data_IF_479515116352
#
_entry.id   IF_479515116352
#
_cell.length_a   1.000
_cell.length_b   1.000
_cell.length_c   1.000
_cell.angle_alpha   90.00
_cell.angle_beta   90.00
_cell.angle_gamma   90.00
#
_symmetry.space_group_name_H-M   'P 1'
#
loop_
_entity.id
_entity.type
_entity.pdbx_description
1 polymer ?
#
# COMPACT_ATOMS: atom_id res chain seq x y z
N UNK A 1 -21.82 -8.48 -7.23
CA UNK A 1 -21.86 -7.35 -6.67
C UNK A 1 -22.87 -7.83 -5.01
N UNK A 2 -23.34 -9.52 -5.04
CA UNK A 2 -23.92 -9.56 -3.62
C UNK A 2 -22.54 -9.75 -2.41
N UNK A 3 -21.63 -9.98 -2.75
CA UNK A 3 -20.54 -10.01 -1.43
C UNK A 3 -20.51 -8.58 -1.14
N UNK A 4 -20.52 -7.53 -1.50
CA UNK A 4 -19.99 -5.94 -1.39
C UNK A 4 -21.23 -5.89 -0.33
N UNK A 5 -22.86 -6.58 -0.75
CA UNK A 5 -23.71 -5.98 -0.08
C UNK A 5 -23.61 -6.47 1.68
N UNK A 6 -22.80 -7.14 1.59
CA UNK A 6 -22.61 -8.61 3.06
C UNK A 6 -21.69 -7.66 3.59
N UNK A 7 -20.31 -7.25 3.35
CA UNK A 7 -19.51 -7.02 4.25
C UNK A 7 -19.44 -5.64 4.95
N UNK A 8 -18.95 -4.78 5.38
CA UNK A 8 -18.82 -3.69 6.09
C UNK A 8 -17.44 -3.38 5.61
N UNK A 9 -16.68 -4.37 4.98
CA UNK A 9 -15.42 -3.16 4.36
C UNK A 9 -14.35 -3.81 3.42
N UNK A 10 -13.71 -3.42 3.24
CA UNK A 10 -13.09 -4.38 1.67
C UNK A 10 -11.34 -3.89 1.72
N UNK A 11 -10.48 -4.47 1.70
CA UNK A 11 -9.29 -4.53 0.96
C UNK A 11 -8.71 -4.66 -0.42
N UNK A 12 -8.49 -3.64 -0.85
CA UNK A 12 -8.33 -3.80 -2.22
C UNK A 12 -6.75 -3.49 -2.61
N UNK A 13 -6.71 -5.23 -2.83
CA UNK A 13 -5.02 -5.28 -3.23
C UNK A 13 -4.82 -4.56 -5.19
N UNK A 14 -3.57 -4.09 -4.64
CA UNK A 14 -3.25 -3.79 -5.79
C UNK A 14 -1.75 -4.19 -6.01
N UNK A 15 -1.45 -4.52 -7.67
CA UNK A 15 0.17 -4.77 -7.83
C UNK A 15 1.32 -3.47 -7.93
N UNK A 16 2.06 -3.99 -7.66
CA UNK A 16 3.25 -2.30 -7.36
C UNK A 16 3.38 -2.12 -8.24
N UNK A 17 3.21 -2.98 -9.48
CA UNK A 17 4.09 -2.99 -11.00
C UNK A 17 3.21 -2.47 -11.66
N UNK A 18 2.10 -3.20 -11.73
CA UNK A 18 0.93 -2.71 -12.48
C UNK A 18 0.15 -1.12 -11.99
N UNK A 19 -0.43 -1.15 -10.82
CA UNK A 19 -0.62 -0.10 -10.31
C UNK A 19 -2.05 -0.17 -10.43
N UNK A 20 -2.98 0.90 -10.77
CA UNK A 20 -4.46 0.53 -10.93
C UNK A 20 -5.03 0.11 -11.95
N UNK A 21 -5.49 -0.85 -12.32
CA UNK A 21 -6.27 -2.00 -13.77
C UNK A 21 -7.63 -1.74 -14.47
N UNK A 22 -7.95 -1.76 -15.37
CA UNK A 22 -9.45 -1.60 -15.62
C UNK A 22 -9.70 -2.36 -14.96
N UNK A 23 -9.87 -3.46 -14.31
CA UNK A 23 -10.86 -4.37 -13.52
C UNK A 23 -10.74 -3.65 -12.26
N UNK A 24 -9.62 -3.20 -11.63
CA UNK A 24 -9.75 -2.35 -10.21
C UNK A 24 -10.65 -1.36 -10.16
N UNK A 25 -10.66 -0.19 -11.62
CA UNK A 25 -11.72 0.57 -11.71
C UNK A 25 -13.26 0.03 -11.66
N UNK A 26 -13.15 -0.95 -12.30
CA UNK A 26 -14.77 -1.16 -12.43
C UNK A 26 -14.95 -2.28 -11.29
N UNK A 27 -14.22 -3.07 -9.95
CA UNK A 27 -14.33 -3.55 -8.59
C UNK A 27 -14.84 -2.26 -8.03
N UNK A 28 -13.86 -1.05 -7.69
CA UNK A 28 -14.16 0.20 -7.66
C UNK A 28 -15.27 0.95 -7.26
N UNK A 29 -16.00 1.14 -8.44
CA UNK A 29 -17.26 1.68 -8.99
C UNK A 29 -18.06 1.06 -8.08
N UNK A 30 -18.41 -0.08 -8.41
CA UNK A 30 -18.92 -1.13 -7.44
C UNK A 30 -19.09 -0.81 -5.66
N UNK A 31 -18.16 -1.29 -4.83
CA UNK A 31 -17.73 -0.63 -4.42
C UNK A 31 -18.51 0.66 -3.92
N UNK A 32 -18.13 1.66 -4.48
CA UNK A 32 -18.57 3.07 -4.31
C UNK A 32 -20.20 3.04 -4.63
N UNK A 33 -20.43 2.22 -4.93
CA UNK A 33 -22.23 2.35 -4.91
C UNK A 33 -22.70 1.73 -3.73
N UNK A 34 -22.21 0.96 -3.08
CA UNK A 34 -22.93 0.35 -1.73
C UNK A 34 -21.89 1.34 -0.40
N UNK A 35 -21.17 2.06 -0.87
CA UNK A 35 -20.64 3.16 0.21
C UNK A 35 -19.47 2.36 1.18
N UNK A 36 -18.82 1.02 0.68
CA UNK A 36 -18.04 0.26 1.85
C UNK A 36 -16.82 1.18 1.55
N UNK A 37 -16.70 1.38 3.20
CA UNK A 37 -15.08 1.69 3.66
C UNK A 37 -14.00 0.14 2.77
N UNK A 38 -12.85 1.54 2.52
CA UNK A 38 -11.81 0.45 2.07
C UNK A 38 -10.26 0.98 2.34
N UNK A 39 -9.28 -0.06 2.28
CA UNK A 39 -8.33 0.08 2.75
C UNK A 39 -7.32 -0.78 1.42
N UNK A 40 -6.14 0.32 0.84
CA UNK A 40 -5.64 -0.41 -0.21
C UNK A 40 -4.52 -0.72 0.29
N UNK A 41 -3.87 -1.98 -0.39
CA UNK A 41 -2.57 -2.64 0.15
C UNK A 41 -1.98 -3.01 -0.87
N UNK A 42 -0.74 -2.33 -1.42
CA UNK A 42 0.22 -2.53 -2.65
C UNK A 42 1.12 -3.30 -2.25
N UNK A 43 1.00 -4.62 -2.73
CA UNK A 43 1.15 -5.78 -3.04
C UNK A 43 2.43 -5.84 -4.02
N UNK A 44 3.71 -7.12 -3.81
CA UNK A 44 4.63 -7.46 -4.47
C UNK A 44 5.72 -6.37 -4.52
N UNK A 45 5.37 -5.57 -3.33
CA UNK A 45 6.98 -4.70 -3.48
C UNK A 45 8.43 -4.81 -3.94
N UNK A 46 8.21 -6.38 -3.74
CA UNK A 46 9.76 -7.37 -3.93
C UNK A 46 10.02 -7.22 -5.75
N UNK A 47 8.92 -7.40 -6.44
CA UNK A 47 9.25 -7.32 -7.78
C UNK A 47 9.83 -6.08 -8.63
N UNK A 48 10.04 -7.16 -9.41
CA UNK A 48 11.39 -5.74 -10.36
C UNK A 48 10.05 -4.94 -11.22
N UNK A 49 9.94 -3.39 -11.25
CA UNK A 49 9.68 -2.53 -11.46
C UNK A 49 8.22 -2.05 -10.73
N UNK A 50 8.38 -2.40 -9.17
CA UNK A 50 7.27 -1.91 -8.22
C UNK A 50 8.06 -0.57 -7.79
N UNK A 51 6.66 0.38 -8.17
CA UNK A 51 6.50 1.61 -7.45
C UNK A 51 5.28 1.61 -6.99
N UNK A 52 5.56 2.08 -5.48
CA UNK A 52 4.72 2.75 -4.36
C UNK A 52 3.92 4.18 -4.97
N UNK A 53 5.15 4.89 -5.30
CA UNK A 53 4.80 6.44 -5.26
C UNK A 53 3.40 6.19 -6.67
N UNK A 54 4.37 5.30 -8.12
CA UNK A 54 3.59 5.67 -8.78
C UNK A 54 1.60 4.66 -8.58
N UNK A 55 2.04 3.72 -8.02
CA UNK A 55 0.76 3.36 -7.60
C UNK A 55 -0.23 4.20 -7.00
N UNK A 56 0.10 4.81 -6.11
CA UNK A 56 -0.33 6.14 -5.01
C UNK A 56 -0.64 6.84 -6.19
N UNK A 57 -0.25 7.67 -6.94
CA UNK A 57 -0.31 8.50 -7.82
C UNK A 57 -1.61 8.05 -8.94
N UNK A 58 -1.77 6.85 -9.04
CA UNK A 58 -2.66 5.76 -9.77
C UNK A 58 -4.13 5.88 -9.19
N UNK A 59 -4.14 5.83 -8.00
CA UNK A 59 -5.41 5.69 -7.03
C UNK A 59 -6.28 6.94 -7.20
N UNK A 60 -5.52 8.40 -7.05
CA UNK A 60 -6.11 9.71 -7.21
C UNK A 60 -6.74 10.16 -8.95
N UNK A 61 -5.56 9.45 -9.83
CA UNK A 61 -6.25 9.71 -11.16
C UNK A 61 -6.86 8.74 -12.21
N UNK A 62 -7.08 7.81 -11.90
CA UNK A 62 -7.76 6.17 -11.87
C UNK A 62 -9.18 6.23 -11.17
N UNK A 63 -8.97 5.87 -10.04
CA UNK A 63 -9.74 5.65 -9.39
C UNK A 63 -11.18 7.03 -8.43
N UNK A 64 -10.12 8.34 -8.98
CA UNK A 64 -10.93 9.53 -8.41
C UNK A 64 -10.87 9.23 -6.56
N UNK A 65 -10.47 8.57 -6.27
CA UNK A 65 -9.79 8.22 -4.87
C UNK A 65 -8.78 9.48 -4.06
N UNK A 66 -9.28 10.41 -3.09
CA UNK A 66 -8.10 10.81 -2.18
C UNK A 66 -7.31 9.77 -1.11
N UNK A 67 -6.26 8.77 -1.49
CA UNK A 67 -5.49 7.72 -0.92
C UNK A 67 -4.86 8.89 0.27
N UNK A 68 -4.90 8.36 1.41
CA UNK A 68 -4.17 8.39 2.54
C UNK A 68 -2.83 7.42 3.02
N UNK A 69 -1.94 8.36 2.50
CA UNK A 69 -0.93 6.94 2.68
C UNK A 69 -0.29 6.91 4.18
N UNK A 70 -0.49 5.69 4.27
CA UNK A 70 -0.12 5.28 6.19
C UNK A 70 1.52 4.47 6.44
N UNK A 71 1.91 3.97 5.31
CA UNK A 71 3.14 3.60 5.26
C UNK A 71 4.18 4.13 4.02
N UNK A 72 5.34 4.09 4.24
CA UNK A 72 6.03 4.32 2.87
C UNK A 72 7.09 3.13 3.21
N UNK A 73 7.43 2.15 1.61
CA UNK A 73 8.58 1.30 1.62
C UNK A 73 9.64 1.56 1.84
N UNK A 74 10.29 0.86 2.82
CA UNK A 74 11.73 0.49 2.84
C UNK A 74 12.55 -0.14 1.59
N UNK A 75 13.35 0.18 0.89
CA UNK A 75 13.83 -0.26 -0.22
C UNK A 75 12.70 -0.42 -1.50
N UNK A 76 13.02 -1.02 -2.22
CA UNK A 76 12.30 -1.80 -3.84
C UNK A 76 12.67 -2.50 -4.18
N UNK A 77 11.78 -3.45 -5.36
CA UNK A 77 12.58 -4.90 -5.73
C UNK A 77 13.38 -5.56 -4.46
N UNK A 78 14.36 -6.35 -5.13
CA UNK A 78 15.33 -7.67 -4.32
C UNK A 78 15.58 -6.19 -2.73
N UNK A 79 15.47 -5.66 -2.61
CA UNK A 79 16.30 -4.36 -1.76
C UNK A 79 15.55 -4.20 -0.61
N UNK A 80 13.79 -4.60 -1.24
CA UNK A 80 12.40 -4.56 -0.61
C UNK A 80 12.31 -5.03 0.94
N UNK A 81 12.36 -4.44 2.14
CA UNK A 81 12.84 -5.19 3.64
C UNK A 81 12.05 -4.74 5.14
N UNK A 82 11.29 -3.76 4.48
CA UNK A 82 10.11 -3.48 5.17
C UNK A 82 9.73 -2.01 5.34
N UNK A 83 8.58 -1.24 5.87
CA UNK A 83 7.93 0.05 5.77
C UNK A 83 8.20 0.59 6.92
N UNK A 84 8.14 1.83 6.61
CA UNK A 84 8.15 3.23 7.88
C UNK A 84 6.54 3.45 8.05
N UNK A 85 6.58 3.04 8.95
CA UNK A 85 5.16 2.94 9.89
C UNK A 85 4.95 4.72 9.99
N UNK A 86 4.27 5.47 9.57
CA UNK A 86 3.44 6.94 9.42
C UNK A 86 2.65 7.52 10.94
N UNK A 87 2.05 6.53 11.53
CA UNK A 87 1.45 6.65 12.48
C UNK A 87 2.23 6.67 14.23
N UNK A 88 2.88 5.62 13.81
CA UNK A 88 4.50 6.00 15.02
C UNK A 88 5.48 6.77 14.66
N UNK A 89 5.75 6.39 13.64
CA UNK A 89 7.23 7.55 13.17
C UNK A 89 7.99 6.67 13.30
N UNK A 90 7.79 5.41 12.89
CA UNK A 90 9.15 4.44 13.10
C UNK A 90 9.34 3.80 11.93
N UNK A 91 10.56 2.52 11.94
CA UNK A 91 10.76 1.42 10.85
C UNK A 91 10.09 0.56 11.37
N UNK A 92 9.47 -0.53 10.57
CA UNK A 92 8.85 -1.92 10.47
C UNK A 92 10.08 -2.69 9.36
N UNK A 93 11.18 -3.32 10.30
CA UNK A 93 12.12 -4.13 8.99
C UNK A 93 11.94 -5.73 9.29
N UNK A 94 11.86 -6.29 8.56
CA UNK A 94 11.49 -8.03 8.89
C UNK A 94 12.68 -8.94 8.77
N UNK A 95 12.79 -9.51 9.64
CA UNK A 95 13.83 -10.74 9.53
C UNK A 95 13.26 -11.90 8.67
N UNK A 96 14.28 -11.74 8.00
CA UNK A 96 13.91 -13.10 6.72
C UNK A 96 13.92 -14.12 6.70
N UNK A 97 14.59 -14.49 8.17
CA UNK A 97 14.40 -16.11 8.12
C UNK A 97 13.00 -16.41 9.20
N UNK A 98 12.25 -15.27 9.06
CA UNK A 98 11.10 -15.53 9.67
C UNK A 98 9.64 -15.51 8.75
N UNK A 99 9.62 -15.43 7.15
CA UNK A 99 8.64 -15.07 6.05
C UNK A 99 7.78 -13.92 6.28
N UNK A 100 8.82 -12.61 7.23
CA UNK A 100 7.87 -12.05 7.96
C UNK A 100 7.35 -12.13 9.01
N UNK A 101 7.32 -13.24 9.62
CA UNK A 101 6.45 -12.86 10.63
C UNK A 101 7.27 -12.73 11.83
N UNK A 102 8.25 -12.29 11.96
CA UNK A 102 8.93 -11.26 12.93
C UNK A 102 9.75 -9.57 11.91
N UNK A 103 9.57 -8.82 13.09
CA UNK A 103 10.34 -7.37 12.35
C UNK A 103 10.88 -6.85 13.50
N UNK A 104 11.88 -6.01 13.26
CA UNK A 104 12.30 -5.07 14.58
C UNK A 104 11.91 -3.45 14.19
N UNK A 105 11.88 -3.18 15.15
CA UNK A 105 11.15 -1.59 15.13
C UNK A 105 12.41 -0.79 15.20
N UNK A 106 12.63 0.08 14.46
CA UNK A 106 14.07 0.92 14.06
C UNK A 106 13.85 2.11 14.10
N UNK A 107 14.86 2.90 13.96
CA UNK A 107 14.51 4.55 13.98
C UNK A 107 14.45 4.69 12.08
N UNK A 108 13.68 5.91 11.93
CA UNK A 108 13.30 5.82 10.10
C UNK A 108 14.78 5.93 9.69
N UNK A 109 15.27 5.11 8.53
CA UNK A 109 16.04 5.78 7.57
C UNK A 109 16.20 6.90 7.20
N UNK A 110 17.64 7.05 7.37
CA UNK A 110 17.65 8.66 7.29
C UNK A 110 17.77 9.29 5.55
N UNK A 111 17.16 8.29 4.71
CA UNK A 111 17.20 8.77 3.49
C UNK A 111 15.17 8.73 3.26
N UNK A 112 14.69 8.43 4.20
CA UNK A 112 13.28 8.11 4.16
C UNK A 112 12.54 9.60 5.34
N UNK A 113 13.59 9.76 6.00
CA UNK A 113 13.22 10.54 7.19
C UNK A 113 12.30 11.94 6.65
N UNK A 114 13.02 12.91 6.19
CA UNK A 114 12.29 13.84 5.40
C UNK A 114 11.02 13.62 4.36
N UNK A 115 10.99 12.34 3.85
CA UNK A 115 9.70 12.19 2.71
C UNK A 115 8.97 11.98 4.23
N UNK A 116 9.29 10.99 4.72
CA UNK A 116 7.68 10.51 6.16
C UNK A 116 7.50 12.29 6.74
N UNK A 117 7.99 12.76 6.84
CA UNK A 117 7.78 14.17 7.30
C UNK A 117 6.62 14.98 7.02
N UNK A 118 6.92 15.02 5.41
CA UNK A 118 5.80 15.19 3.89
C UNK A 118 4.63 14.63 4.00
N UNK A 119 4.61 13.23 3.88
CA UNK A 119 3.48 12.85 4.27
C UNK A 119 2.43 12.85 5.67
#
# INVERSE_FOLDING_TARGET
ERSLRVLDGAIALLDANAGVEPQTETVWRQADKYRVPRMIFCNKMDKIGADFYRSVEMIGSRLGAQAVVMQLPIGAETEFKGVVDLVEMNALVWRDETLGAAWDVVEIPADLKARAEEY
#
